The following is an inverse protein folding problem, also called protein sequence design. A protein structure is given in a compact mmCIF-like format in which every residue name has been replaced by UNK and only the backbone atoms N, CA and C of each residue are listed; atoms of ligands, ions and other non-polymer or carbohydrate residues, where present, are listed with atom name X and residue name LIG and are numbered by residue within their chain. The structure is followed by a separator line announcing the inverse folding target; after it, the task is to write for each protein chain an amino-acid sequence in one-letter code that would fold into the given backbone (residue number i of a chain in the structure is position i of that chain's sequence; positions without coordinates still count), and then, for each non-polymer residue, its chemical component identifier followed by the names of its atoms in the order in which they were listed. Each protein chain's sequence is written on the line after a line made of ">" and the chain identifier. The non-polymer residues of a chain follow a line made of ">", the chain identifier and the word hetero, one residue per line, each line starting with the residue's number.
data_IF_888316229617
#
_entry.id   IF_888316229617
#
_cell.length_a   1.000
_cell.length_b   1.000
_cell.length_c   1.000
_cell.angle_alpha   90.00
_cell.angle_beta   90.00
_cell.angle_gamma   90.00
#
_symmetry.space_group_name_H-M   'P 1'
#
loop_
_entity.id
_entity.type
_entity.pdbx_description
1 polymer ?
#
# COMPACT_ATOMS: atom_id res chain seq x y z
N UNK A 1 -9.84 10.29 -18.23
CA UNK A 1 -10.48 10.37 -16.58
C UNK A 1 -11.45 11.19 -17.25
N UNK A 2 -12.74 11.17 -16.22
CA UNK A 2 -14.02 11.70 -16.01
C UNK A 2 -13.76 13.59 -15.63
N UNK A 3 -14.24 14.52 -16.39
CA UNK A 3 -14.22 15.60 -15.64
C UNK A 3 -14.36 16.12 -14.25
N UNK A 4 -15.54 15.56 -13.44
CA UNK A 4 -15.82 15.05 -12.75
C UNK A 4 -15.07 14.36 -11.76
N UNK A 5 -14.54 13.52 -12.15
CA UNK A 5 -13.66 13.18 -11.53
C UNK A 5 -11.40 13.92 -11.06
N UNK A 6 -11.69 14.17 -12.65
CA UNK A 6 -10.18 15.35 -12.52
C UNK A 6 -10.56 16.63 -11.53
N UNK A 7 -11.44 17.21 -11.50
CA UNK A 7 -12.45 18.33 -9.92
C UNK A 7 -12.25 17.47 -9.02
N UNK A 8 -12.74 16.15 -8.46
CA UNK A 8 -11.90 15.75 -7.14
C UNK A 8 -11.04 15.95 -6.76
N UNK A 9 -10.27 15.23 -7.75
CA UNK A 9 -8.76 15.11 -7.46
C UNK A 9 -7.86 16.55 -6.86
N UNK A 10 -8.50 17.87 -7.72
CA UNK A 10 -8.23 18.85 -7.56
C UNK A 10 -8.53 19.79 -6.29
N UNK A 11 -9.88 19.24 -5.65
CA UNK A 11 -10.13 19.74 -4.63
C UNK A 11 -10.05 19.44 -3.41
N UNK A 12 -8.87 17.58 -3.58
CA UNK A 12 -9.22 16.92 -2.27
C UNK A 12 -7.74 18.21 -0.91
N UNK A 13 -8.12 17.55 -0.04
CA UNK A 13 -7.44 18.15 0.64
C UNK A 13 -5.88 18.20 1.12
N UNK A 14 -5.47 18.53 1.44
CA UNK A 14 -3.78 18.93 1.56
C UNK A 14 -3.30 18.32 2.83
N UNK A 15 -4.00 17.96 4.07
CA UNK A 15 -4.28 17.45 5.18
C UNK A 15 -3.60 15.95 5.21
N UNK A 16 -3.47 15.76 6.28
CA UNK A 16 -2.25 13.71 5.96
C UNK A 16 -4.30 12.98 6.31
N UNK A 17 -4.30 11.49 5.51
CA UNK A 17 -5.41 10.90 6.03
C UNK A 17 -4.93 9.32 4.17
N UNK A 18 -6.51 8.98 4.18
CA UNK A 18 -5.86 7.94 3.68
C UNK A 18 -6.68 7.83 2.32
N UNK A 19 -6.48 7.45 1.45
CA UNK A 19 -7.29 7.48 0.04
C UNK A 19 -8.09 6.35 -0.53
N UNK A 20 -9.25 6.01 -1.21
CA UNK A 20 -9.51 4.78 -1.53
C UNK A 20 -9.70 4.94 -2.82
N UNK A 21 -9.08 4.15 -3.72
CA UNK A 21 -9.57 4.43 -4.94
C UNK A 21 -10.27 3.31 -5.56
N UNK A 22 -11.51 3.54 -6.54
CA UNK A 22 -12.67 2.25 -6.71
C UNK A 22 -12.82 2.89 -8.12
N UNK A 23 -13.15 1.36 -8.67
CA UNK A 23 -13.63 1.25 -9.83
C UNK A 23 -14.75 1.61 -10.39
N UNK A 24 -14.69 1.43 -11.42
CA UNK A 24 -16.06 2.21 -12.02
C UNK A 24 -17.61 1.16 -11.78
N UNK A 25 -17.05 0.43 -11.40
CA UNK A 25 -18.18 -0.97 -10.66
C UNK A 25 -18.25 -0.63 -8.90
N UNK A 26 -17.95 0.24 -8.33
CA UNK A 26 -17.39 0.62 -6.93
C UNK A 26 -16.71 0.08 -6.22
N UNK A 27 -16.08 -0.85 -6.81
CA UNK A 27 -15.48 -1.86 -5.90
C UNK A 27 -13.61 -1.31 -5.72
N UNK A 28 -13.76 -1.30 -3.90
CA UNK A 28 -12.42 -0.97 -3.79
C UNK A 28 -10.85 -1.61 -4.16
N UNK A 29 -10.17 -0.68 -5.39
CA UNK A 29 -9.25 -1.79 -5.71
C UNK A 29 -7.87 -1.29 -5.36
N UNK A 30 -7.91 -0.05 -4.77
CA UNK A 30 -6.66 0.41 -3.77
C UNK A 30 -6.65 1.24 -2.78
N UNK A 31 -5.80 1.19 -1.66
CA UNK A 31 -6.10 1.75 -0.75
C UNK A 31 -4.48 2.47 -0.34
N UNK A 32 -4.38 3.95 0.03
CA UNK A 32 -3.15 4.37 0.69
C UNK A 32 -3.57 5.55 1.92
N UNK A 33 -2.06 5.43 2.42
CA UNK A 33 -2.12 7.15 3.29
C UNK A 33 -1.15 8.17 2.30
N UNK A 34 -1.44 8.97 2.89
CA UNK A 34 -0.57 10.11 2.57
C UNK A 34 -0.27 11.19 3.75
N UNK A 35 0.56 12.10 3.78
CA UNK A 35 0.69 13.67 4.37
C UNK A 35 0.22 14.95 4.06
N UNK A 36 0.19 14.45 2.63
CA UNK A 36 -0.83 15.67 1.60
C UNK A 36 -1.50 14.56 0.54
N UNK A 37 -2.64 14.65 0.95
CA UNK A 37 -3.78 13.36 0.22
C UNK A 37 -4.27 14.22 -1.43
N UNK A 38 -4.14 15.65 -1.84
CA UNK A 38 -3.81 15.91 -3.09
C UNK A 38 -2.84 16.02 -3.67
N UNK A 39 -1.47 16.30 -2.71
CA UNK A 39 -0.21 16.10 -3.97
C UNK A 39 0.12 14.40 -3.94
N UNK A 40 -0.31 13.43 -2.96
CA UNK A 40 -0.20 11.80 -3.09
C UNK A 40 -1.42 11.76 -4.41
N UNK A 41 -2.08 11.95 -4.43
CA UNK A 41 -3.59 11.32 -5.51
C UNK A 41 -2.86 12.16 -7.16
N UNK A 42 -2.16 13.46 -7.43
CA UNK A 42 -1.62 13.87 -7.97
C UNK A 42 -0.58 13.44 -8.98
N UNK A 43 0.05 12.75 -7.79
CA UNK A 43 1.26 11.84 -8.65
C UNK A 43 1.43 10.87 -9.39
N UNK A 44 -0.13 10.42 -9.18
CA UNK A 44 -0.02 8.94 -9.66
C UNK A 44 -0.30 9.27 -11.58
N UNK A 45 -1.12 11.01 -11.77
CA UNK A 45 -1.57 11.49 -13.08
C UNK A 45 -0.34 12.64 -13.79
N UNK A 46 0.35 12.73 -13.00
CA UNK A 46 1.75 13.43 -13.45
C UNK A 46 2.93 12.46 -14.70
N UNK A 47 3.07 12.88 -15.47
CA UNK A 47 4.08 12.24 -16.03
C UNK A 47 5.76 12.11 -15.28
N UNK A 48 6.29 11.08 -15.25
CA UNK A 48 7.28 10.86 -14.51
C UNK A 48 7.20 10.71 -12.77
N UNK A 49 5.90 10.53 -12.71
CA UNK A 49 5.60 10.28 -11.22
C UNK A 49 5.52 9.02 -10.48
N UNK A 50 4.63 8.44 -9.95
CA UNK A 50 4.24 6.79 -9.34
C UNK A 50 5.01 5.73 -10.45
N UNK A 51 5.97 5.02 -10.48
CA UNK A 51 6.55 3.94 -11.01
C UNK A 51 5.88 2.83 -10.90
N UNK A 52 4.21 2.66 -9.87
CA UNK A 52 3.81 1.08 -10.00
C UNK A 52 3.15 0.71 -11.24
N UNK A 53 2.95 -0.64 -11.30
CA UNK A 53 1.88 -1.10 -13.20
C UNK A 53 1.42 -0.90 -12.53
N UNK A 54 0.39 -0.80 -11.33
CA UNK A 54 -1.22 -0.40 -11.76
C UNK A 54 -1.43 1.41 -11.87
N UNK A 55 -0.52 2.19 -11.78
CA UNK A 55 -0.67 3.80 -12.22
C UNK A 55 -1.00 3.83 -13.36
N UNK A 56 -0.06 2.97 -14.17
CA UNK A 56 -0.87 3.11 -15.93
C UNK A 56 -2.05 2.34 -16.53
N UNK A 57 -2.79 2.00 -15.47
CA UNK A 57 -4.20 1.38 -15.92
C UNK A 57 -5.66 2.23 -15.28
N UNK A 58 -5.15 3.64 -14.49
CA UNK A 58 -5.81 4.08 -13.23
C UNK A 58 -6.90 4.49 -14.29
N UNK A 59 -6.21 5.80 -15.42
CA UNK A 59 -6.96 6.31 -16.54
C UNK A 59 -8.21 5.24 -17.06
N UNK A 60 -8.11 3.94 -17.26
CA UNK A 60 -8.82 2.93 -17.57
C UNK A 60 -9.89 2.56 -16.80
N UNK A 61 -9.17 1.98 -15.41
CA UNK A 61 -10.40 1.68 -14.33
C UNK A 61 -10.76 2.42 -13.09
N UNK A 62 -10.35 3.44 -13.07
CA UNK A 62 -10.47 4.62 -11.68
C UNK A 62 -12.20 5.12 -11.83
N UNK A 63 -12.96 4.76 -11.66
CA UNK A 63 -14.21 5.53 -11.40
C UNK A 63 -14.54 6.41 -10.24
N UNK A 64 -13.94 6.65 -8.82
CA UNK A 64 -14.14 7.21 -8.00
C UNK A 64 -12.74 7.12 -7.03
N UNK A 65 -12.69 8.09 -6.21
CA UNK A 65 -11.76 8.21 -5.25
C UNK A 65 -12.40 8.82 -4.14
N UNK A 66 -12.35 8.45 -2.58
CA UNK A 66 -12.91 8.69 -1.13
C UNK A 66 -11.79 9.10 -0.84
N UNK A 67 -11.64 10.01 0.30
CA UNK A 67 -10.68 10.20 1.54
C UNK A 67 -11.03 10.26 2.45
N UNK A 68 -10.34 9.85 3.61
CA UNK A 68 -10.58 9.77 5.16
C UNK A 68 -9.46 10.94 5.45
N UNK A 69 -9.79 12.14 6.06
CA UNK A 69 -8.82 13.13 6.39
C UNK A 69 -8.57 12.71 8.23
N UNK A 70 -7.06 12.76 8.63
CA UNK A 70 -7.34 12.57 10.36
C UNK A 70 -5.98 13.54 10.08
N UNK A 71 -5.68 13.67 11.80
CA UNK A 71 -4.74 14.46 12.27
C UNK A 71 -3.22 14.21 11.99
N UNK A 72 -3.02 13.02 12.03
CA UNK A 72 -1.45 12.62 12.37
C UNK A 72 -1.21 11.32 10.85
N UNK A 73 0.35 11.65 10.88
CA UNK A 73 0.62 10.64 9.82
C UNK A 73 0.27 8.99 10.83
N UNK A 74 0.81 9.01 11.81
CA UNK A 74 0.43 7.67 12.74
C UNK A 74 -0.98 7.16 12.21
N UNK A 75 -1.92 7.84 12.78
CA UNK A 75 -3.54 7.59 12.39
C UNK A 75 -3.93 7.00 11.05
N UNK A 76 -3.37 8.11 9.90
CA UNK A 76 -3.55 7.86 8.97
C UNK A 76 -2.38 6.33 8.26
N UNK A 77 -1.61 5.77 9.11
CA UNK A 77 -1.07 4.51 8.92
C UNK A 77 -1.99 3.37 9.66
N UNK A 78 -2.36 3.51 11.09
CA UNK A 78 -2.92 2.65 11.27
C UNK A 78 -4.58 2.49 10.45
N UNK A 79 -5.32 3.34 9.85
CA UNK A 79 -6.41 3.50 9.72
C UNK A 79 -6.15 2.95 7.95
N UNK A 80 -4.71 3.09 7.56
CA UNK A 80 -4.95 2.39 6.04
C UNK A 80 -4.61 0.99 6.20
N UNK A 81 -3.79 0.44 7.20
CA UNK A 81 -3.61 -1.10 7.52
C UNK A 81 -4.91 -1.34 8.54
N UNK A 82 -5.88 -1.28 8.66
CA UNK A 82 -7.20 -1.48 9.04
C UNK A 82 -8.26 -1.64 7.53
N UNK A 83 -7.97 -0.58 7.20
CA UNK A 83 -8.97 -0.64 5.32
C UNK A 83 -8.19 -1.60 4.52
N UNK A 84 -7.22 -1.94 4.46
CA UNK A 84 -6.46 -2.73 3.61
C UNK A 84 -6.87 -4.16 4.49
N UNK A 85 -6.67 -4.36 5.52
CA UNK A 85 -6.98 -5.65 5.92
C UNK A 85 -8.21 -6.13 5.77
N UNK A 86 -9.72 -4.91 5.93
CA UNK A 86 -10.89 -5.06 5.93
C UNK A 86 -11.49 -5.59 4.19
N UNK A 87 -10.91 -4.45 3.34
CA UNK A 87 -11.39 -4.53 2.12
C UNK A 87 -10.60 -5.68 0.93
N UNK A 88 -9.19 -6.03 1.83
CA UNK A 88 -7.99 -6.68 0.72
C UNK A 88 -8.30 -6.54 -0.74
N UNK A 89 -7.70 -5.06 -0.95
CA UNK A 89 -7.68 -4.63 -2.63
C UNK A 89 -7.20 -5.06 -3.07
N UNK A 90 -7.37 -5.33 -4.21
CA UNK A 90 -6.74 -6.26 -5.64
C UNK A 90 -5.29 -5.65 -5.60
N UNK A 91 -5.20 -4.22 -6.10
CA UNK A 91 -3.77 -3.91 -5.95
C UNK A 91 -3.11 -3.62 -5.06
N UNK A 92 -3.58 -3.66 -3.68
CA UNK A 92 -2.92 -3.72 -2.53
C UNK A 92 -1.79 -5.17 -2.01
N UNK A 93 -2.45 -5.98 -2.90
CA UNK A 93 -2.18 -7.57 -2.81
C UNK A 93 -1.27 -7.83 -3.34
N UNK A 94 -1.48 -7.48 -5.18
CA UNK A 94 -0.47 -7.74 -5.58
C UNK A 94 0.91 -6.93 -5.30
N UNK A 95 0.51 -5.77 -5.04
CA UNK A 95 1.75 -5.21 -4.74
C UNK A 95 2.34 -5.28 -3.53
N UNK A 96 1.86 -6.03 -3.08
CA UNK A 96 2.78 -7.21 -1.32
C UNK A 96 4.13 -7.77 -2.05
N UNK A 97 4.13 -8.55 -3.13
CA UNK A 97 4.88 -9.90 -3.45
C UNK A 97 6.45 -8.93 -3.28
N UNK A 98 6.63 -7.76 -3.54
CA UNK A 98 8.21 -7.31 -3.50
C UNK A 98 8.76 -6.50 -2.86
N UNK A 99 7.81 -6.44 -1.52
CA UNK A 99 8.67 -6.07 -0.45
C UNK A 99 8.50 -7.14 1.09
N UNK A 100 9.80 -8.03 0.57
CA UNK A 100 9.96 -8.87 1.94
C UNK A 100 10.23 -7.94 2.92
N UNK A 101 10.03 -8.54 4.29
CA UNK A 101 10.49 -7.41 5.20
C UNK A 101 12.09 -7.78 5.41
N UNK A 102 12.90 -7.29 6.07
CA UNK A 102 14.14 -7.04 6.44
C UNK A 102 13.92 -8.08 7.08
N UNK A 103 14.78 -8.86 7.94
CA UNK A 103 14.66 -9.50 9.29
C UNK A 103 15.83 -9.36 9.87
N UNK A 104 16.28 -9.29 11.16
CA UNK A 104 18.03 -9.86 11.11
C UNK A 104 17.87 -11.12 12.13
N UNK A 105 18.64 -11.77 11.22
CA UNK A 105 18.62 -13.71 11.83
C UNK A 105 20.00 -13.19 12.83
N UNK A 106 19.83 -14.29 13.63
CA UNK A 106 20.79 -14.28 14.31
C UNK A 106 21.64 -15.93 13.87
N UNK A 107 22.84 -15.91 14.07
CA UNK A 107 23.49 -17.42 13.07
C UNK A 107 23.65 -18.18 14.10
N UNK A 108 23.20 -19.55 15.11
CA UNK A 108 23.07 -19.53 16.41
C UNK A 108 24.37 -21.13 15.72
N UNK A 109 24.96 -21.69 14.59
CA UNK A 109 25.62 -22.28 14.42
C UNK A 109 26.84 -21.92 14.09
N UNK A 110 27.21 -20.56 14.08
CA UNK A 110 28.78 -19.74 13.77
C UNK A 110 29.17 -20.25 15.06
N UNK A 111 30.48 -20.40 15.19
CA UNK A 111 31.43 -20.32 16.82
C UNK A 111 31.13 -19.27 17.23
N UNK A 112 30.49 -18.18 16.77
CA UNK A 112 30.41 -16.55 17.09
C UNK A 112 28.84 -16.26 16.76
N UNK A 113 28.06 -15.70 17.57
CA UNK A 113 26.73 -15.48 16.95
C UNK A 113 27.12 -14.46 16.04
N UNK A 114 26.86 -14.30 14.56
CA UNK A 114 26.46 -12.94 13.35
C UNK A 114 25.04 -12.54 13.62
N UNK A 115 24.98 -11.05 12.98
CA UNK A 115 23.69 -10.88 12.77
C UNK A 115 23.40 -10.89 11.46
N UNK A 116 22.09 -11.35 10.80
CA UNK A 116 22.41 -10.99 9.21
C UNK A 116 21.17 -10.63 9.42
N UNK A 117 21.00 -10.04 7.53
CA UNK A 117 20.20 -8.88 7.31
C UNK A 117 19.71 -10.04 6.19
N UNK A 118 18.52 -10.22 6.59
CA UNK A 118 17.89 -11.37 5.70
C UNK A 118 16.47 -11.00 4.62
N UNK A 119 16.09 -11.32 4.56
CA UNK A 119 14.76 -11.17 3.37
C UNK A 119 13.82 -11.58 3.86
N UNK A 120 12.40 -11.65 4.76
CA UNK A 120 11.53 -12.49 5.49
C UNK A 120 11.07 -13.78 4.47
N UNK A 121 11.09 -13.35 3.19
CA UNK A 121 10.59 -14.66 2.34
C UNK A 121 11.51 -15.57 2.17
N UNK A 122 12.79 -15.19 2.18
CA UNK A 122 13.88 -16.44 1.95
C UNK A 122 13.87 -17.23 3.46
N UNK A 123 13.83 -16.53 4.55
CA UNK A 123 13.55 -17.03 6.01
C UNK A 123 12.59 -18.37 5.76
N UNK A 124 11.55 -18.00 5.23
CA UNK A 124 9.84 -19.00 5.05
C UNK A 124 10.47 -19.96 4.29
N UNK A 125 11.50 -19.96 3.07
CA UNK A 125 11.26 -20.83 2.29
C UNK A 125 12.66 -21.83 2.57
N UNK A 126 13.25 -21.51 3.45
CA UNK A 126 14.79 -22.11 4.06
C UNK A 126 14.06 -22.92 5.08
N UNK A 127 13.26 -22.98 5.55
CA UNK A 127 12.72 -23.45 6.83
C UNK A 127 11.38 -24.48 6.82
N UNK A 128 11.19 -24.92 5.64
CA UNK A 128 10.30 -25.75 5.20
C UNK A 128 8.94 -25.92 6.06
N UNK A 129 8.75 -24.73 6.51
CA UNK A 129 7.77 -24.58 7.43
C UNK A 129 6.57 -23.36 6.52
N UNK A 130 5.54 -24.22 5.97
CA UNK A 130 4.29 -23.60 5.44
C UNK A 130 3.61 -22.94 6.58
N UNK A 131 3.30 -21.80 6.53
CA UNK A 131 2.52 -20.96 7.26
C UNK A 131 2.50 -20.73 8.75
N UNK A 132 3.18 -20.34 9.73
CA UNK A 132 2.87 -20.23 11.00
C UNK A 132 2.57 -18.27 11.93
N UNK A 133 1.52 -18.06 10.88
CA UNK A 133 1.19 -17.01 11.71
C UNK A 133 -0.36 -17.04 11.31
N UNK A 134 -1.42 -17.06 12.15
CA UNK A 134 -2.86 -17.20 12.38
C UNK A 134 -3.51 -16.97 11.48
N UNK A 135 -5.01 -16.84 11.31
CA UNK A 135 -5.76 -17.99 11.77
C UNK A 135 -5.91 -17.30 13.05
N UNK A 136 -6.85 -16.69 13.61
CA UNK A 136 -7.50 -16.02 14.28
C UNK A 136 -8.34 -14.68 13.16
#
# INVERSE_FOLDING_TARGET
>A
MDEALRHKIDTLPTEPGVYLMKDRAGAIIYVGKAVNLRSRVRSYFTRGGDERAFVALLDELLGDLEVIVVRTEKEALLLESELIKKHQPRFNILLRDDKSFICLRLDERSAFPRLEVVRAADVYRKSGKRGLFGQD
#
